data_IF_396193313314
#
_entry.id   IF_396193313314
#
_cell.length_a   1.000
_cell.length_b   1.000
_cell.length_c   1.000
_cell.angle_alpha   90.00
_cell.angle_beta   90.00
_cell.angle_gamma   90.00
#
_symmetry.space_group_name_H-M   'P 1'
#
loop_
_entity.id
_entity.type
_entity.pdbx_description
1 polymer ?
#
# COMPACT_ATOMS: atom_id res chain seq x y z
N UNK A 1 19.78 -13.96 5.38
CA UNK A 1 20.00 -12.73 4.88
C UNK A 1 19.92 -12.64 3.93
N UNK A 2 19.09 -11.10 3.35
CA UNK A 2 18.61 -10.79 2.29
C UNK A 2 19.33 -9.58 2.26
N UNK A 3 20.31 -9.28 0.87
CA UNK A 3 20.33 -7.91 0.43
C UNK A 3 19.72 -7.16 -0.76
N UNK A 4 19.45 -6.32 -0.83
CA UNK A 4 18.78 -5.80 -1.85
C UNK A 4 19.33 -4.53 -2.06
N UNK A 5 19.91 -4.06 -3.54
CA UNK A 5 20.53 -2.71 -3.47
C UNK A 5 19.66 -2.38 -5.19
N UNK A 6 19.12 -1.62 -5.48
CA UNK A 6 18.20 -1.35 -6.53
C UNK A 6 18.50 0.23 -7.01
N UNK A 7 19.32 0.29 -8.49
CA UNK A 7 18.60 1.87 -9.10
C UNK A 7 17.83 1.75 -10.24
N UNK A 8 17.26 2.92 -9.79
CA UNK A 8 16.27 2.86 -11.39
C UNK A 8 16.61 4.35 -11.92
N UNK A 9 16.89 4.51 -13.11
CA UNK A 9 17.42 5.33 -13.77
C UNK A 9 16.43 5.65 -15.13
N UNK A 10 16.75 6.82 -15.48
CA UNK A 10 15.76 7.46 -16.45
C UNK A 10 16.29 8.50 -17.16
N UNK A 11 16.78 8.17 -18.34
CA UNK A 11 18.29 8.73 -19.32
C UNK A 11 19.30 9.03 -18.14
N UNK A 12 19.61 10.32 -17.87
CA UNK A 12 21.43 10.43 -17.21
C UNK A 12 20.84 10.26 -15.73
N UNK A 13 19.28 10.34 -15.31
CA UNK A 13 19.41 10.62 -13.83
C UNK A 13 18.74 9.29 -12.96
N UNK A 14 18.86 9.32 -11.76
CA UNK A 14 18.63 8.61 -10.86
C UNK A 14 17.56 8.64 -10.48
N UNK A 15 16.70 8.19 -10.66
CA UNK A 15 15.25 8.42 -9.79
C UNK A 15 14.46 8.10 -8.92
N UNK A 16 14.91 6.38 -8.29
CA UNK A 16 15.42 5.63 -7.20
C UNK A 16 16.59 5.34 -6.98
N UNK A 17 17.08 5.00 -5.87
CA UNK A 17 17.57 4.11 -5.16
C UNK A 17 17.73 3.65 -3.85
N UNK A 18 17.51 2.36 -3.46
CA UNK A 18 17.19 1.79 -2.77
C UNK A 18 18.28 0.95 -2.18
N UNK A 19 18.70 0.62 -0.76
CA UNK A 19 19.01 -0.57 -0.23
C UNK A 19 19.05 -1.37 1.40
N UNK A 20 18.78 -2.37 1.34
CA UNK A 20 18.17 -2.38 2.40
C UNK A 20 19.00 -4.38 2.77
N UNK A 21 19.05 -4.32 4.46
CA UNK A 21 19.12 -5.76 4.75
C UNK A 21 18.41 -6.28 5.73
N UNK A 22 17.82 -7.53 5.63
CA UNK A 22 17.33 -8.49 6.28
C UNK A 22 18.04 -9.67 6.88
N UNK A 23 17.76 -9.42 8.29
CA UNK A 23 18.14 -11.09 9.37
C UNK A 23 17.48 -11.13 10.18
N UNK A 24 17.54 -12.49 10.11
CA UNK A 24 16.09 -13.12 10.81
C UNK A 24 16.40 -14.52 11.16
N UNK A 25 15.95 -14.66 12.65
CA UNK A 25 15.93 -15.58 13.46
C UNK A 25 15.32 -16.82 14.09
N UNK A 26 14.95 -17.53 13.02
CA UNK A 26 13.74 -18.89 14.22
C UNK A 26 14.67 -20.11 14.85
N UNK A 27 14.12 -20.33 16.34
CA UNK A 27 15.27 -20.91 17.21
C UNK A 27 13.57 -21.77 17.86
N UNK A 28 13.43 -23.10 18.00
CA UNK A 28 12.98 -24.08 18.86
C UNK A 28 13.35 -24.69 19.21
N UNK A 29 13.40 -24.73 20.67
CA UNK A 29 13.65 -25.95 21.85
C UNK A 29 13.25 -27.72 21.02
N UNK A 30 13.98 -28.40 21.16
CA UNK A 30 13.61 -30.01 20.76
C UNK A 30 12.09 -30.23 21.65
N UNK A 31 12.39 -30.04 23.03
CA UNK A 31 10.64 -30.33 23.38
C UNK A 31 10.23 -29.71 22.89
N UNK A 32 9.76 -29.00 21.79
CA UNK A 32 8.86 -28.08 21.52
C UNK A 32 7.87 -27.50 22.64
N UNK A 33 8.60 -26.69 23.45
CA UNK A 33 8.37 -25.58 24.60
C UNK A 33 8.47 -24.31 24.25
N UNK A 34 9.34 -23.83 23.78
CA UNK A 34 9.80 -22.95 23.68
C UNK A 34 9.94 -22.55 22.00
N UNK A 35 9.89 -21.01 21.58
CA UNK A 35 10.17 -20.64 20.31
C UNK A 35 10.30 -19.37 20.47
N UNK A 36 11.36 -18.99 19.50
CA UNK A 36 11.82 -17.51 19.30
C UNK A 36 11.76 -17.42 17.84
N UNK A 37 10.82 -15.99 17.86
CA UNK A 37 11.42 -15.40 16.33
C UNK A 37 11.92 -13.99 16.54
N UNK A 38 12.92 -13.84 15.64
CA UNK A 38 13.72 -12.33 15.75
C UNK A 38 13.75 -12.03 14.09
N UNK A 39 13.67 -10.81 13.82
CA UNK A 39 14.38 -10.15 12.88
C UNK A 39 14.72 -8.72 12.75
N UNK A 40 16.08 -8.41 12.14
CA UNK A 40 16.43 -6.98 12.20
C UNK A 40 16.24 -6.86 11.02
N UNK A 41 15.61 -5.57 10.28
CA UNK A 41 15.11 -4.93 8.65
C UNK A 41 15.50 -3.46 9.04
N UNK A 42 17.06 -3.03 8.24
CA UNK A 42 17.35 -1.87 7.70
C UNK A 42 17.15 -1.72 6.24
N UNK A 43 16.39 -0.24 5.86
CA UNK A 43 15.81 0.03 4.58
C UNK A 43 16.62 1.51 4.44
N UNK A 44 16.79 2.00 2.90
CA UNK A 44 17.09 3.42 3.14
C UNK A 44 16.54 3.36 1.44
N UNK A 45 15.42 4.74 1.20
CA UNK A 45 15.29 4.76 -0.06
C UNK A 45 15.67 6.38 0.11
N UNK A 46 15.95 6.69 -1.79
CA UNK A 46 16.45 7.97 -2.38
C UNK A 46 15.48 7.90 -3.22
N UNK A 47 14.69 9.09 -3.68
CA UNK A 47 13.88 9.36 -4.52
C UNK A 47 14.03 10.40 -4.92
N UNK A 48 14.08 10.87 -6.30
CA UNK A 48 14.56 12.86 -6.86
C UNK A 48 12.62 12.77 -7.00
N UNK A 49 12.41 13.90 -6.50
CA UNK A 49 10.86 14.28 -6.94
C UNK A 49 10.77 15.14 -7.96
N UNK A 50 10.32 15.07 -8.62
CA UNK A 50 9.91 15.79 -9.91
C UNK A 50 8.71 16.39 -10.25
N UNK A 51 8.14 16.29 -8.79
CA UNK A 51 6.75 16.97 -9.00
C UNK A 51 5.82 17.24 -9.58
N UNK A 52 5.69 15.92 -10.54
CA UNK A 52 5.32 15.81 -11.70
C UNK A 52 5.32 16.57 -13.39
N UNK A 53 4.96 16.88 -14.14
CA UNK A 53 5.19 17.25 -15.56
C UNK A 53 3.83 18.30 -15.48
N UNK A 54 5.11 19.52 -15.95
CA UNK A 54 5.08 20.94 -15.99
C UNK A 54 4.22 21.20 -17.53
N UNK A 55 2.82 21.21 -17.03
CA UNK A 55 2.27 21.89 -18.02
C UNK A 55 2.54 23.33 -18.37
N UNK A 56 2.90 23.17 -19.85
CA UNK A 56 3.20 24.53 -20.84
C UNK A 56 2.12 25.16 -20.88
N UNK A 57 2.19 26.29 -21.28
CA UNK A 57 0.61 27.57 -21.18
C UNK A 57 -0.29 26.67 -22.29
N UNK A 58 -1.70 26.11 -22.15
CA UNK A 58 -2.38 26.17 -22.90
C UNK A 58 -2.54 24.39 -23.04
N UNK A 59 -1.65 23.53 -22.76
CA UNK A 59 -1.07 22.15 -23.18
C UNK A 59 -1.95 21.37 -21.82
N UNK A 60 -3.08 20.40 -22.49
CA UNK A 60 -3.80 19.76 -22.30
C UNK A 60 -2.99 18.49 -21.48
N UNK A 61 -2.80 17.95 -20.92
CA UNK A 61 -1.80 17.00 -19.91
C UNK A 61 -2.20 15.71 -21.08
N UNK A 62 -3.19 15.55 -21.77
CA UNK A 62 -3.38 14.74 -22.74
C UNK A 62 -2.70 14.55 -24.23
N UNK A 63 -1.90 15.51 -24.43
CA UNK A 63 -1.47 15.54 -25.38
C UNK A 63 0.03 15.79 -25.35
N UNK A 64 0.86 16.37 -23.96
CA UNK A 64 1.80 16.45 -23.96
C UNK A 64 2.68 15.47 -23.58
N UNK A 65 2.28 14.26 -23.17
CA UNK A 65 3.32 13.13 -23.15
C UNK A 65 3.86 12.40 -24.10
N UNK A 66 4.39 12.64 -25.20
CA UNK A 66 5.25 11.45 -25.66
C UNK A 66 6.73 10.71 -24.52
N UNK A 67 6.40 9.69 -24.16
CA UNK A 67 7.40 9.22 -23.03
C UNK A 67 8.65 9.29 -23.38
N UNK A 68 8.84 9.07 -25.00
CA UNK A 68 10.41 9.33 -25.61
C UNK A 68 10.88 10.87 -25.72
N UNK A 69 9.97 12.08 -25.22
CA UNK A 69 10.82 13.13 -25.45
C UNK A 69 11.44 13.39 -24.32
N UNK A 70 12.92 13.40 -24.79
CA UNK A 70 13.90 13.94 -23.76
C UNK A 70 13.46 15.47 -23.40
N UNK A 71 12.65 16.26 -23.38
CA UNK A 71 12.18 17.41 -23.12
C UNK A 71 11.02 16.89 -22.54
N UNK A 72 10.69 16.48 -21.88
CA UNK A 72 9.82 16.64 -20.60
C UNK A 72 9.85 17.99 -19.59
N UNK A 73 9.43 18.75 -19.03
CA UNK A 73 9.66 19.81 -18.45
C UNK A 73 8.77 19.07 -16.84
N UNK A 74 9.49 19.03 -16.09
CA UNK A 74 9.08 18.82 -14.50
C UNK A 74 9.08 19.82 -14.05
N UNK A 75 7.45 19.40 -13.34
CA UNK A 75 7.00 20.90 -11.95
C UNK A 75 8.33 21.58 -10.98
N UNK A 76 8.74 20.30 -10.51
CA UNK A 76 10.34 20.64 -9.90
C UNK A 76 11.54 20.63 -10.32
N UNK A 77 12.48 20.74 -10.21
CA UNK A 77 13.96 20.64 -10.28
C UNK A 77 14.49 20.64 -8.83
N UNK A 78 15.75 19.32 -8.90
CA UNK A 78 16.23 19.46 -7.86
C UNK A 78 16.00 18.96 -6.25
N UNK A 79 14.49 18.75 -6.11
CA UNK A 79 13.61 18.33 -5.30
C UNK A 79 14.16 16.84 -4.81
N UNK A 80 14.43 16.12 -3.63
CA UNK A 80 14.25 14.72 -3.34
C UNK A 80 14.31 14.22 -1.99
N UNK A 81 13.44 13.33 -1.34
CA UNK A 81 13.19 12.66 -0.74
C UNK A 81 13.93 11.62 -0.29
N UNK A 82 14.45 11.48 0.71
CA UNK A 82 15.02 10.01 1.79
C UNK A 82 13.86 9.40 2.68
N UNK A 83 14.34 8.28 2.99
CA UNK A 83 13.58 7.26 4.18
C UNK A 83 13.83 6.36 4.14
N UNK A 84 14.60 6.53 5.60
CA UNK A 84 15.14 5.29 6.04
C UNK A 84 14.68 4.51 7.41
N UNK A 85 14.95 3.46 7.43
CA UNK A 85 14.44 3.25 8.77
C UNK A 85 15.38 1.70 9.62
N UNK A 86 15.37 1.55 10.69
CA UNK A 86 15.77 0.47 11.47
C UNK A 86 14.41 -0.12 12.24
N UNK A 87 14.06 -1.36 12.02
CA UNK A 87 13.19 -1.88 13.10
C UNK A 87 13.72 -3.22 13.35
N UNK A 88 13.73 -3.33 14.33
CA UNK A 88 13.36 -4.90 14.91
C UNK A 88 12.49 -5.24 16.08
N UNK A 89 12.78 -6.69 15.56
CA UNK A 89 10.94 -7.38 16.17
C UNK A 89 12.13 -8.83 16.68
N UNK A 90 11.11 -8.91 17.72
CA UNK A 90 11.37 -9.84 18.67
C UNK A 90 9.88 -10.73 18.87
N UNK A 91 9.63 -12.33 19.15
CA UNK A 91 8.94 -12.03 19.15
C UNK A 91 9.14 -14.21 20.51
N UNK A 92 8.52 -14.25 21.32
CA UNK A 92 9.20 -15.85 21.99
C UNK A 92 7.48 -16.51 22.74
N UNK A 93 7.53 -17.49 22.84
CA UNK A 93 6.39 -17.99 23.47
C UNK A 93 6.86 -19.09 24.18
N UNK A 94 6.55 -19.44 25.50
CA UNK A 94 6.40 -20.59 25.88
C UNK A 94 5.19 -21.42 26.24
N UNK A 95 5.34 -22.59 25.27
CA UNK A 95 3.93 -23.69 25.48
C UNK A 95 4.32 -24.30 26.79
N UNK A 96 3.21 -24.24 27.67
CA UNK A 96 2.94 -25.22 28.54
C UNK A 96 2.45 -26.55 28.14
N UNK A 97 0.88 -26.34 27.90
CA UNK A 97 0.43 -26.92 26.93
C UNK A 97 -0.84 -26.68 25.65
N UNK A 98 -1.40 -27.12 25.07
CA UNK A 98 -2.09 -27.26 23.77
C UNK A 98 -3.46 -25.84 24.10
N UNK A 99 -3.70 -25.72 25.28
CA UNK A 99 -5.32 -25.02 25.77
C UNK A 99 -4.64 -23.71 26.18
N UNK A 100 -3.32 -23.31 26.59
CA UNK A 100 -2.49 -22.31 27.20
C UNK A 100 -1.30 -22.22 27.11
N UNK A 101 -0.86 -21.12 26.24
CA UNK A 101 1.09 -20.71 26.00
C UNK A 101 0.85 -19.25 26.15
N UNK A 102 2.13 -19.03 26.77
CA UNK A 102 2.59 -17.47 27.01
C UNK A 102 3.22 -16.56 26.36
N UNK A 103 3.08 -15.44 25.06
CA UNK A 103 4.14 -14.91 24.58
C UNK A 103 3.96 -13.95 24.83
N UNK A 104 5.27 -13.16 24.33
CA UNK A 104 5.72 -11.58 24.52
C UNK A 104 6.20 -11.08 23.02
N UNK A 105 6.12 -10.19 23.05
CA UNK A 105 6.46 -9.46 21.39
C UNK A 105 7.39 -7.83 22.15
N UNK A 106 8.40 -7.41 20.88
CA UNK A 106 9.26 -6.60 20.87
C UNK A 106 9.05 -5.65 20.32
N UNK A 107 8.80 -4.69 19.90
CA UNK A 107 9.09 -4.39 18.27
C UNK A 107 10.30 -2.45 18.41
N UNK A 108 10.93 -2.33 18.07
CA UNK A 108 11.31 -1.35 17.86
C UNK A 108 11.16 -0.68 16.80
N UNK A 109 11.49 0.37 16.14
CA UNK A 109 11.36 1.19 15.10
C UNK A 109 11.83 2.38 15.12
N UNK A 110 12.75 2.86 14.73
CA UNK A 110 13.32 4.04 14.25
C UNK A 110 13.51 4.29 12.56
N UNK A 111 12.69 5.36 12.34
CA UNK A 111 12.41 5.79 10.86
C UNK A 111 12.84 7.60 11.09
N UNK A 112 13.83 8.09 10.26
CA UNK A 112 13.59 9.22 9.08
C UNK A 112 13.31 9.63 7.91
N UNK A 113 12.22 9.99 7.87
CA UNK A 113 12.03 11.29 6.38
C UNK A 113 12.48 12.40 6.17
N UNK A 114 13.43 12.38 5.00
CA UNK A 114 14.02 13.85 4.61
C UNK A 114 13.09 14.06 3.29
N UNK A 115 13.53 15.27 2.98
CA UNK A 115 12.82 16.00 1.97
C UNK A 115 13.56 17.42 2.13
N UNK A 116 14.74 17.75 0.89
CA UNK A 116 15.29 18.65 0.38
C UNK A 116 14.56 19.06 -1.07
N UNK A 117 14.75 20.62 -1.42
CA UNK A 117 14.39 20.89 -2.52
C UNK A 117 15.31 22.06 -2.63
N UNK A 118 16.47 22.35 -3.30
CA UNK A 118 17.48 22.94 -3.88
C UNK A 118 16.86 24.30 -4.45
N UNK A 119 16.13 24.17 -4.92
CA UNK A 119 15.51 25.46 -6.02
C UNK A 119 14.04 25.81 -5.50
N UNK A 120 13.83 25.35 -4.04
CA UNK A 120 12.80 26.07 -3.19
C UNK A 120 11.96 27.68 -4.18
N UNK A 121 13.28 28.43 -4.27
CA UNK A 121 12.65 29.62 -4.45
C UNK A 121 11.97 29.64 -5.84
N UNK A 122 12.39 29.03 -6.80
CA UNK A 122 11.86 28.75 -8.26
C UNK A 122 10.46 27.89 -8.36
N UNK A 123 10.50 27.19 -7.71
CA UNK A 123 9.41 26.18 -7.53
C UNK A 123 8.33 26.83 -6.77
N UNK A 124 8.48 27.57 -5.92
CA UNK A 124 7.42 28.62 -5.53
C UNK A 124 7.08 29.70 -6.32
N UNK A 125 7.92 30.27 -7.15
CA UNK A 125 7.38 31.20 -8.34
C UNK A 125 6.70 30.48 -9.35
N UNK A 126 7.41 29.26 -9.80
CA UNK A 126 6.25 28.21 -10.61
C UNK A 126 4.49 27.81 -9.62
N UNK A 127 4.37 28.53 -8.91
CA UNK A 127 3.13 27.96 -7.93
C UNK A 127 2.79 26.54 -7.27
N UNK A 128 3.97 25.96 -7.58
CA UNK A 128 4.33 24.15 -6.82
C UNK A 128 3.77 24.21 -5.76
N UNK A 129 4.36 25.02 -4.55
CA UNK A 129 4.11 25.33 -3.06
C UNK A 129 3.30 26.16 -3.17
N UNK A 130 2.60 26.42 -2.09
CA UNK A 130 1.05 26.98 -1.73
C UNK A 130 1.59 28.81 -1.08
N UNK A 131 2.41 28.12 -0.33
CA UNK A 131 3.58 29.65 0.29
C UNK A 131 4.52 29.11 0.62
N UNK A 132 5.34 30.16 1.26
CA UNK A 132 6.76 30.38 2.09
C UNK A 132 6.35 31.02 3.38
N UNK A 133 6.44 30.30 5.04
CA UNK A 133 6.44 30.56 6.26
C UNK A 133 7.40 30.66 6.65
N UNK A 134 8.58 30.36 6.05
CA UNK A 134 9.83 30.68 6.35
C UNK A 134 10.94 31.55 5.90
N UNK A 135 11.79 31.45 6.58
CA UNK A 135 13.44 32.44 6.23
C UNK A 135 14.23 31.58 5.34
N UNK A 136 13.82 30.54 4.68
CA UNK A 136 14.49 29.58 3.49
C UNK A 136 13.87 30.43 2.61
N UNK A 137 15.07 31.03 2.04
CA UNK A 137 14.68 31.52 -0.03
C UNK A 137 14.97 30.94 -0.58
N UNK A 138 16.08 30.01 -0.47
CA UNK A 138 16.40 29.56 -1.88
C UNK A 138 16.34 27.90 -2.03
N UNK A 139 15.90 27.45 -0.82
CA UNK A 139 16.08 25.94 -0.40
C UNK A 139 15.30 25.53 0.82
N UNK A 140 14.63 24.51 0.42
CA UNK A 140 13.64 23.54 1.43
C UNK A 140 14.26 22.83 1.83
N UNK A 141 14.27 22.51 3.42
CA UNK A 141 14.66 21.20 4.15
C UNK A 141 13.80 20.62 5.19
N UNK A 142 13.23 20.41 5.08
CA UNK A 142 12.49 19.18 6.23
C UNK A 142 12.74 17.26 6.37
N UNK A 143 12.89 17.23 7.88
CA UNK A 143 13.39 16.27 8.81
C UNK A 143 12.24 16.23 9.48
N UNK A 144 11.69 14.91 9.48
CA UNK A 144 10.86 13.81 10.35
C UNK A 144 11.18 12.85 10.97
N UNK A 145 11.43 12.76 12.31
CA UNK A 145 12.10 11.45 12.84
C UNK A 145 11.01 10.45 13.60
N UNK A 146 10.59 9.29 13.80
CA UNK A 146 9.82 8.73 14.31
C UNK A 146 10.51 7.45 15.35
N UNK A 147 10.19 7.82 16.27
CA UNK A 147 10.75 6.15 17.25
C UNK A 147 9.30 5.47 17.31
N UNK A 148 9.89 4.30 17.82
CA UNK A 148 8.27 3.66 18.16
C UNK A 148 8.68 2.38 19.29
N UNK A 149 8.53 1.99 20.28
CA UNK A 149 8.49 0.79 21.03
C UNK A 149 7.35 0.23 21.26
N UNK A 150 7.28 -0.29 21.03
CA UNK A 150 6.24 -1.62 21.00
C UNK A 150 6.42 -2.93 21.94
N UNK A 151 5.83 -3.17 23.19
CA UNK A 151 5.91 -4.66 23.82
C UNK A 151 4.44 -4.86 24.24
N UNK A 152 4.28 -6.24 23.86
CA UNK A 152 2.93 -6.69 23.81
C UNK A 152 3.22 -8.63 24.69
N UNK A 153 2.52 -8.56 25.39
CA UNK A 153 2.37 -9.82 26.45
C UNK A 153 0.62 -10.37 26.17
N UNK A 154 1.04 -11.66 26.39
CA UNK A 154 -0.89 -11.92 26.25
C UNK A 154 -0.19 -13.69 26.33
N UNK A 155 -1.44 -14.29 26.52
CA UNK A 155 -1.72 -15.59 26.65
C UNK A 155 -2.50 -15.93 25.04
N UNK A 156 -2.86 -17.17 25.00
CA UNK A 156 -3.11 -17.86 23.62
C UNK A 156 -3.25 -19.36 23.80
N UNK A 157 -3.96 -20.11 23.02
CA UNK A 157 -4.50 -20.88 23.25
C UNK A 157 -5.38 -22.44 22.18
N UNK A 158 -5.71 -23.03 22.07
CA UNK A 158 -6.63 -23.56 21.88
C UNK A 158 -7.37 -25.16 22.40
N UNK A 159 -8.66 -24.66 22.71
CA UNK A 159 -9.54 -25.44 23.33
C UNK A 159 -10.18 -26.31 22.83
N UNK A 160 -10.57 -27.58 22.69
CA UNK A 160 -11.76 -28.21 22.30
C UNK A 160 -12.13 -27.45 20.48
N UNK A 161 -11.64 -27.26 19.72
CA UNK A 161 -11.42 -26.67 18.76
C UNK A 161 -11.76 -24.76 18.60
N UNK A 162 -11.50 -24.25 20.00
CA UNK A 162 -11.62 -23.15 19.58
C UNK A 162 -10.30 -22.12 20.09
N UNK A 163 -9.75 -21.64 19.25
CA UNK A 163 -8.30 -21.03 19.83
C UNK A 163 -9.06 -19.28 19.94
N UNK A 164 -7.81 -19.01 21.10
CA UNK A 164 -8.39 -17.53 21.37
C UNK A 164 -6.82 -17.30 22.12
N UNK A 165 -6.78 -15.20 21.54
CA UNK A 165 -5.47 -15.09 22.24
C UNK A 165 -5.91 -13.94 22.38
N UNK A 166 -5.20 -13.10 23.79
CA UNK A 166 -5.50 -12.34 24.41
C UNK A 166 -4.25 -11.47 24.89
N UNK A 167 -4.11 -10.25 25.14
CA UNK A 167 -2.84 -9.21 25.05
C UNK A 167 -3.12 -8.37 25.70
N UNK A 168 -2.36 -7.98 26.68
CA UNK A 168 -1.84 -6.19 26.82
C UNK A 168 -0.73 -5.94 25.91
N UNK A 169 -0.89 -4.77 25.38
CA UNK A 169 0.21 -4.01 24.64
C UNK A 169 0.46 -2.78 25.22
N UNK A 170 1.66 -1.91 25.32
CA UNK A 170 1.79 -0.92 25.26
C UNK A 170 2.87 -0.32 23.86
N UNK A 171 2.59 1.05 23.45
CA UNK A 171 3.18 1.31 22.79
C UNK A 171 3.28 2.42 23.00
N UNK A 172 4.79 3.27 23.08
CA UNK A 172 5.41 4.56 23.05
C UNK A 172 5.74 4.89 21.54
N UNK A 173 5.24 5.94 21.43
CA UNK A 173 5.75 7.01 19.80
C UNK A 173 6.11 7.78 20.34
N UNK A 174 7.47 8.86 19.73
CA UNK A 174 7.79 9.92 19.39
C UNK A 174 8.11 10.52 18.07
N UNK A 175 7.58 11.42 18.08
CA UNK A 175 8.20 12.27 16.73
C UNK A 175 9.01 13.57 16.67
N UNK A 176 9.74 13.63 16.34
CA UNK A 176 10.51 15.10 16.42
C UNK A 176 10.62 15.08 14.78
N UNK A 177 10.53 16.77 14.37
CA UNK A 177 10.97 17.56 13.85
C UNK A 177 11.98 18.60 14.41
N UNK A 178 13.37 18.32 13.92
CA UNK A 178 14.79 19.03 14.35
C UNK A 178 14.92 20.41 13.53
N UNK A 179 14.48 20.20 12.74
CA UNK A 179 14.22 21.98 11.56
C UNK A 179 13.00 22.31 12.66
N UNK A 180 12.13 22.21 12.78
CA UNK A 180 11.37 23.55 13.71
C UNK A 180 11.37 23.33 15.05
N UNK A 181 12.54 22.18 15.38
CA UNK A 181 12.27 22.32 17.31
C UNK A 181 11.13 21.75 18.10
N UNK A 182 10.10 20.99 17.23
CA UNK A 182 8.84 20.36 17.31
C UNK A 182 8.80 18.94 17.71
N UNK A 183 8.84 18.30 18.80
CA UNK A 183 8.56 17.29 20.03
C UNK A 183 7.16 16.57 19.93
N UNK A 184 6.63 15.76 19.49
CA UNK A 184 5.35 14.86 20.12
C UNK A 184 5.55 13.65 20.41
N UNK A 185 5.16 13.24 21.68
CA UNK A 185 4.81 11.29 22.15
C UNK A 185 3.73 11.14 22.73
N UNK A 186 3.73 10.08 22.78
CA UNK A 186 2.70 9.02 23.96
C UNK A 186 2.93 8.12 23.91
N UNK A 187 2.42 7.67 25.00
CA UNK A 187 2.60 6.29 25.77
C UNK A 187 0.75 5.93 25.85
N UNK A 188 0.53 4.62 24.93
CA UNK A 188 -0.46 4.21 24.07
C UNK A 188 -0.80 2.71 24.83
N UNK A 189 -1.98 2.67 25.47
CA UNK A 189 -2.19 0.85 26.45
C UNK A 189 -3.09 0.55 25.54
N UNK A 190 -3.25 -0.56 25.08
CA UNK A 190 -4.23 -1.54 24.73
C UNK A 190 -4.69 -2.72 25.04
N UNK A 191 -5.46 -3.01 24.69
CA UNK A 191 -6.54 -4.46 25.06
C UNK A 191 -6.36 -5.42 23.75
N UNK A 192 -6.17 -6.36 23.47
CA UNK A 192 -6.39 -7.17 22.37
C UNK A 192 -7.23 -8.56 22.63
N UNK A 193 -8.47 -8.63 21.71
CA UNK A 193 -8.74 -10.20 21.61
C UNK A 193 -8.70 -10.81 20.73
N UNK A 194 -8.27 -12.26 20.27
CA UNK A 194 -9.01 -12.75 19.38
C UNK A 194 -9.25 -14.39 19.54
N UNK A 195 -10.61 -14.49 18.78
CA UNK A 195 -11.36 -15.84 18.91
C UNK A 195 -11.51 -16.37 17.36
N UNK A 196 -11.21 -17.71 17.58
CA UNK A 196 -11.80 -18.68 16.38
C UNK A 196 -12.35 -19.69 16.82
N UNK A 197 -13.17 -20.29 16.36
CA UNK A 197 -14.09 -21.60 16.16
C UNK A 197 -14.17 -21.70 14.89
N UNK A 198 -13.44 -23.32 14.79
CA UNK A 198 -13.53 -24.39 13.60
C UNK A 198 -14.65 -25.32 13.90
N UNK A 199 -15.92 -25.18 13.11
CA UNK A 199 -16.64 -26.38 13.44
C UNK A 199 -17.08 -27.16 12.20
N UNK A 200 -16.02 -26.94 11.44
CA UNK A 200 -15.38 -27.96 10.54
C UNK A 200 -14.36 -27.61 9.41
N UNK A 201 -13.96 -28.48 8.76
CA UNK A 201 -12.48 -28.42 7.63
C UNK A 201 -13.16 -27.22 6.93
N UNK A 202 -14.44 -26.62 7.04
CA UNK A 202 -14.86 -26.11 5.83
C UNK A 202 -15.68 -24.65 6.48
N UNK A 203 -15.88 -24.63 7.65
CA UNK A 203 -16.64 -23.78 8.16
C UNK A 203 -15.80 -23.11 9.57
N UNK A 204 -15.85 -21.93 9.30
CA UNK A 204 -14.51 -20.81 10.40
C UNK A 204 -15.80 -19.66 10.71
N UNK A 205 -15.04 -19.47 11.81
CA UNK A 205 -15.71 -18.07 12.47
C UNK A 205 -14.29 -17.56 13.20
N UNK A 206 -14.30 -16.15 12.75
CA UNK A 206 -13.34 -15.60 13.52
C UNK A 206 -13.83 -14.26 14.16
N UNK A 207 -13.12 -13.99 15.25
CA UNK A 207 -14.04 -12.28 15.68
C UNK A 207 -12.21 -11.70 16.19
N UNK A 208 -12.09 -10.50 15.90
CA UNK A 208 -10.78 -9.59 16.69
C UNK A 208 -11.11 -8.71 16.81
N UNK A 209 -9.93 -8.24 17.89
CA UNK A 209 -10.92 -6.74 18.85
C UNK A 209 -9.50 -6.37 19.12
N UNK A 210 -8.98 -4.68 18.88
CA UNK A 210 -8.04 -4.43 19.51
C UNK A 210 -8.75 -3.03 20.21
N UNK A 211 -8.71 -2.47 21.61
CA UNK A 211 -8.83 -1.51 21.92
C UNK A 211 -7.76 -0.84 22.22
N UNK A 212 -7.54 0.50 21.96
CA UNK A 212 -6.62 1.55 22.96
C UNK A 212 -7.28 2.71 24.08
N UNK A 213 -6.98 2.16 25.44
CA UNK A 213 -8.00 2.48 26.34
C UNK A 213 -7.70 4.37 26.49
N UNK A 214 -9.30 4.55 26.09
CA UNK A 214 -10.06 6.11 26.21
C UNK A 214 -9.78 6.51 24.43
N UNK A 215 -9.55 5.65 23.43
CA UNK A 215 -9.74 6.33 22.24
C UNK A 215 -9.69 5.68 21.65
N UNK A 216 -9.26 4.92 20.57
CA UNK A 216 -8.86 3.92 19.19
C UNK A 216 -9.18 2.76 19.08
N UNK A 217 -10.61 1.93 18.66
CA UNK A 217 -10.61 0.83 18.85
C UNK A 217 -10.72 0.16 17.53
N UNK A 218 -10.25 -1.42 17.11
CA UNK A 218 -10.58 -2.25 15.96
C UNK A 218 -11.35 -3.50 16.31
N UNK A 219 -12.77 -3.75 15.81
CA UNK A 219 -13.67 -5.10 15.65
C UNK A 219 -13.56 -5.70 13.90
N UNK A 220 -13.46 -6.57 13.92
CA UNK A 220 -13.94 -7.14 12.94
C UNK A 220 -14.19 -8.49 13.26
N UNK A 221 -15.00 -9.26 12.43
CA UNK A 221 -16.00 -10.87 12.57
C UNK A 221 -15.64 -11.07 11.05
N UNK A 222 -15.44 -12.74 11.02
CA UNK A 222 -15.35 -13.26 9.83
C UNK A 222 -16.48 -14.73 9.91
N UNK A 223 -16.93 -14.83 8.84
CA UNK A 223 -17.23 -16.24 8.99
C UNK A 223 -16.91 -16.56 7.83
N UNK A 224 -16.50 -17.68 7.48
CA UNK A 224 -16.30 -18.69 6.18
C UNK A 224 -16.82 -19.96 6.27
N UNK A 225 -17.61 -20.45 4.89
CA UNK A 225 -18.11 -21.42 4.58
C UNK A 225 -17.77 -21.96 3.38
N UNK A 226 -18.36 -22.96 2.88
CA UNK A 226 -17.78 -23.47 1.33
C UNK A 226 -18.38 -22.98 -0.05
N UNK A 227 -19.99 -22.20 0.81
CA UNK A 227 -20.76 -21.12 -0.55
C UNK A 227 -20.41 -20.01 -0.26
N UNK A 228 -20.14 -19.37 0.82
CA UNK A 228 -20.21 -17.80 1.08
C UNK A 228 -19.31 -17.35 1.99
N UNK A 229 -18.75 -16.08 1.54
CA UNK A 229 -17.88 -15.80 3.11
C UNK A 229 -18.43 -14.06 3.84
N UNK A 230 -18.47 -13.68 4.60
CA UNK A 230 -19.16 -12.66 5.42
C UNK A 230 -18.03 -12.00 6.11
N UNK A 231 -17.62 -10.60 6.02
CA UNK A 231 -16.76 -10.09 7.10
C UNK A 231 -17.30 -8.52 7.02
N UNK A 232 -17.37 -8.51 8.52
CA UNK A 232 -17.84 -7.39 9.13
C UNK A 232 -16.22 -6.62 9.73
N UNK A 233 -16.46 -5.15 9.71
CA UNK A 233 -15.19 -4.48 10.70
C UNK A 233 -15.81 -3.18 10.97
N UNK A 234 -15.67 -2.44 12.55
CA UNK A 234 -15.66 -1.25 12.47
C UNK A 234 -14.28 -0.79 13.66
N UNK A 235 -14.03 0.61 12.92
CA UNK A 235 -12.53 0.98 13.20
C UNK A 235 -13.10 2.56 13.78
N UNK A 236 -12.79 2.70 14.67
CA UNK A 236 -12.20 4.42 15.57
C UNK A 236 -10.74 4.39 15.68
N UNK A 237 -10.12 5.42 14.90
CA UNK A 237 -8.70 5.73 14.42
C UNK A 237 -8.50 7.16 14.72
N UNK A 238 -7.73 7.53 15.16
CA UNK A 238 -7.22 8.71 15.18
C UNK A 238 -6.37 9.13 14.02
N UNK A 239 -6.54 10.25 13.39
CA UNK A 239 -5.85 10.86 12.44
C UNK A 239 -4.54 10.70 12.57
N UNK A 240 -3.53 10.34 10.87
CA UNK A 240 -2.33 10.65 10.95
C UNK A 240 -1.73 12.16 11.30
N UNK A 241 -0.65 11.86 11.82
CA UNK A 241 -0.32 12.60 12.66
C UNK A 241 0.72 14.09 11.50
N UNK A 242 0.39 13.72 10.28
CA UNK A 242 0.60 14.96 9.28
C UNK A 242 -0.62 15.49 8.86
N UNK A 243 -1.64 14.67 9.49
CA UNK A 243 -3.03 15.44 9.65
C UNK A 243 -3.41 16.32 10.36
N UNK A 244 -2.82 16.22 11.48
CA UNK A 244 -3.28 16.47 12.75
C UNK A 244 -2.23 18.00 13.05
N UNK A 245 -0.89 17.82 12.47
CA UNK A 245 0.54 18.42 12.62
C UNK A 245 1.03 18.43 11.84
N UNK A 246 1.18 19.14 11.02
CA UNK A 246 2.66 19.43 10.08
C UNK A 246 3.06 21.09 10.41
N UNK A 247 4.66 21.08 10.37
CA UNK A 247 5.18 22.07 10.31
C UNK A 247 6.84 22.30 9.38
N UNK A 248 6.45 22.76 8.32
CA UNK A 248 7.96 22.99 7.36
C UNK A 248 7.21 24.36 7.17
N UNK A 249 8.29 24.81 5.85
CA UNK A 249 8.28 26.24 5.20
C UNK A 249 7.47 26.36 4.32
N UNK A 250 6.55 24.94 3.60
CA UNK A 250 5.51 25.16 2.71
C UNK A 250 4.32 25.44 3.49
N UNK A 251 4.53 24.54 4.43
CA UNK A 251 2.84 24.28 5.06
C UNK A 251 3.17 24.15 7.16
N UNK A 252 1.72 24.49 7.47
CA UNK A 252 1.57 24.65 8.73
C UNK A 252 0.47 24.54 9.46
N UNK A 253 0.33 23.64 10.22
CA UNK A 253 -0.95 23.62 11.00
C UNK A 253 -0.42 22.62 12.63
N UNK A 254 -1.44 23.01 13.48
CA UNK A 254 -1.56 21.82 14.26
C UNK A 254 -3.43 22.04 14.82
N UNK A 255 -4.00 20.63 14.33
CA UNK A 255 -5.53 20.43 14.34
C UNK A 255 -5.70 19.31 15.57
N UNK A 256 -6.88 19.42 16.18
CA UNK A 256 -7.31 18.49 17.09
C UNK A 256 -8.61 17.86 15.89
N UNK A 257 -8.41 16.79 14.86
CA UNK A 257 -9.40 16.29 14.43
C UNK A 257 -10.02 15.14 15.48
N UNK A 258 -11.70 15.06 14.90
CA UNK A 258 -11.95 13.60 15.82
C UNK A 258 -11.52 12.38 15.23
N UNK A 259 -11.73 11.23 15.91
CA UNK A 259 -11.56 10.03 15.32
C UNK A 259 -12.03 9.44 14.03
N UNK A 260 -11.42 9.17 13.18
CA UNK A 260 -12.36 8.61 11.40
C UNK A 260 -12.89 7.48 12.06
N UNK A 261 -14.49 7.41 11.55
CA UNK A 261 -14.73 5.82 11.85
C UNK A 261 -14.91 5.44 10.50
N UNK A 262 -15.10 4.06 10.72
CA UNK A 262 -15.07 3.21 9.40
C UNK A 262 -15.70 1.79 10.07
N UNK A 263 -16.96 1.64 9.37
CA UNK A 263 -17.62 0.44 9.34
C UNK A 263 -17.90 -0.10 7.82
N UNK A 264 -17.16 -1.07 7.89
CA UNK A 264 -17.37 -2.13 6.77
C UNK A 264 -18.03 -3.71 7.08
N UNK A 265 -19.30 -3.78 5.65
CA UNK A 265 -19.82 -4.98 5.55
C UNK A 265 -19.40 -5.66 4.36
N UNK A 266 -18.22 -6.98 4.09
CA UNK A 266 -18.42 -7.32 3.05
C UNK A 266 -19.08 -9.06 2.79
N UNK A 267 -19.70 -8.39 1.37
CA UNK A 267 -19.94 -10.82 1.37
C UNK A 267 -19.73 -10.93 0.19
N UNK A 268 -19.51 -11.95 -0.18
CA UNK A 268 -18.37 -12.91 -1.13
C UNK A 268 -19.41 -14.29 -1.14
N UNK A 269 -20.02 -14.85 -2.24
CA UNK A 269 -20.25 -16.08 -2.79
C UNK A 269 -19.16 -16.53 -3.59
N UNK A 270 -18.74 -17.79 -3.35
CA UNK A 270 -17.75 -18.74 -3.50
C UNK A 270 -18.18 -19.68 -4.23
N UNK A 271 -18.69 -19.71 -6.01
CA UNK A 271 -19.00 -20.56 -6.75
C UNK A 271 -18.09 -21.49 -7.48
N UNK A 272 -17.61 -22.57 -7.20
CA UNK A 272 -17.11 -23.16 -7.88
C UNK A 272 -17.12 -24.42 -8.34
N UNK A 273 -16.67 -25.02 -9.58
CA UNK A 273 -16.63 -26.51 -10.43
C UNK A 273 -15.46 -26.78 -10.95
N UNK A 274 -15.09 -28.01 -10.73
CA UNK A 274 -14.08 -29.02 -11.59
C UNK A 274 -12.83 -27.75 -12.06
N UNK A 275 -13.70 -27.16 -12.63
CA UNK A 275 -12.60 -26.17 -13.98
C UNK A 275 -12.96 -24.41 -13.90
N UNK A 276 -13.89 -24.27 -13.07
CA UNK A 276 -14.71 -23.04 -13.12
C UNK A 276 -14.48 -22.21 -11.77
N UNK A 277 -14.30 -21.22 -11.37
CA UNK A 277 -14.75 -20.61 -10.04
C UNK A 277 -15.28 -19.11 -10.23
N UNK A 278 -16.44 -18.87 -9.51
CA UNK A 278 -16.94 -17.39 -10.08
C UNK A 278 -17.87 -17.40 -8.79
N UNK A 279 -16.85 -16.00 -8.38
CA UNK A 279 -16.95 -15.51 -6.83
C UNK A 279 -17.10 -13.74 -6.85
N UNK A 280 -18.87 -13.74 -7.07
CA UNK A 280 -19.33 -12.23 -6.37
C UNK A 280 -19.08 -12.26 -5.18
N UNK A 281 -18.89 -10.53 -4.90
CA UNK A 281 -18.70 -9.44 -3.95
C UNK A 281 -19.63 -8.61 -3.80
N UNK A 282 -19.79 -8.06 -2.80
CA UNK A 282 -20.63 -6.83 -2.59
C UNK A 282 -20.08 -6.21 -1.49
N UNK A 283 -19.36 -5.20 -1.01
CA UNK A 283 -19.06 -4.48 -0.03
C UNK A 283 -19.74 -3.08 -0.01
N UNK A 284 -20.09 -2.70 1.58
CA UNK A 284 -20.47 -1.50 1.86
C UNK A 284 -19.72 -0.74 3.03
N UNK A 285 -19.62 0.29 2.68
CA UNK A 285 -18.49 0.95 3.50
C UNK A 285 -19.46 2.33 4.02
N UNK A 286 -19.24 2.45 5.40
CA UNK A 286 -19.40 4.09 5.62
C UNK A 286 -18.31 5.26 6.39
N UNK A 287 -17.63 5.53 6.20
CA UNK A 287 -16.92 6.57 6.79
C UNK A 287 -17.44 7.78 7.13
N UNK A 288 -17.22 7.89 8.27
CA UNK A 288 -17.46 9.04 9.29
C UNK A 288 -16.26 9.58 9.37
N UNK A 289 -16.59 11.29 9.57
CA UNK A 289 -15.04 11.86 10.40
C UNK A 289 -13.89 11.98 9.16
N UNK A 290 -13.99 12.13 7.82
CA UNK A 290 -12.87 11.67 7.27
C UNK A 290 -11.94 12.82 7.30
N UNK A 291 -10.35 12.23 7.42
CA UNK A 291 -9.34 13.21 7.78
C UNK A 291 -8.75 13.32 5.93
N UNK A 292 -8.72 14.19 5.54
CA UNK A 292 -7.84 14.40 4.50
C UNK A 292 -7.30 15.86 4.06
N UNK A 293 -6.60 15.64 2.67
CA UNK A 293 -5.88 17.10 2.51
C UNK A 293 -6.64 17.63 0.94
N UNK A 294 -6.41 18.79 1.12
CA UNK A 294 -7.99 19.37 0.45
C UNK A 294 -6.82 19.57 -1.00
N UNK A 295 -7.39 20.80 -1.85
CA UNK A 295 -6.95 20.94 -2.96
C UNK A 295 -5.58 22.19 -3.08
N UNK A 296 -5.28 22.76 -1.88
CA UNK A 296 -4.34 23.37 -1.44
C UNK A 296 -3.27 22.71 -0.70
N UNK A 297 -3.30 20.99 -0.19
CA UNK A 297 -2.82 20.48 0.10
C UNK A 297 -2.51 20.40 2.14
N UNK A 298 -3.59 21.09 2.41
CA UNK A 298 -4.14 21.52 3.98
C UNK A 298 -5.12 20.50 4.23
N UNK A 299 -4.28 20.20 5.48
CA UNK A 299 -5.50 19.20 6.39
C UNK A 299 -6.93 19.77 6.31
N UNK A 300 -7.87 19.27 6.34
CA UNK A 300 -9.35 18.82 6.73
C UNK A 300 -10.07 17.85 6.97
N UNK A 301 -11.03 17.90 7.44
CA UNK A 301 -12.62 16.76 7.92
C UNK A 301 -13.55 16.84 7.47
N UNK A 302 -13.90 15.62 6.74
CA UNK A 302 -15.25 16.04 6.42
C UNK A 302 -16.48 15.75 7.60
N UNK A 303 -17.40 17.04 7.11
CA UNK A 303 -18.28 16.82 7.89
C UNK A 303 -19.16 15.82 8.28
N UNK A 304 -20.21 15.49 6.92
CA UNK A 304 -20.75 14.66 6.61
C UNK A 304 -20.45 13.22 6.41
N UNK A 305 -20.86 11.91 6.85
CA UNK A 305 -19.98 10.62 6.27
C UNK A 305 -20.54 10.24 4.84
N UNK A 306 -19.05 9.47 4.56
CA UNK A 306 -19.04 9.32 3.22
C UNK A 306 -19.73 7.81 3.14
N UNK A 307 -20.61 7.61 2.00
CA UNK A 307 -20.88 6.22 1.73
C UNK A 307 -19.81 5.53 0.55
N UNK A 308 -19.42 4.01 0.33
CA UNK A 308 -19.01 3.69 -0.57
C UNK A 308 -19.86 2.26 -0.64
N UNK A 309 -20.37 1.88 -2.01
CA UNK A 309 -20.42 0.81 -2.57
C UNK A 309 -19.87 0.12 -3.42
N UNK A 310 -19.27 -1.07 -2.74
CA UNK A 310 -18.39 -1.77 -3.95
C UNK A 310 -19.26 -3.33 -4.60
N UNK A 311 -19.25 -3.18 -5.89
CA UNK A 311 -19.68 -4.69 -6.52
C UNK A 311 -18.62 -5.23 -7.27
N UNK A 312 -18.55 -6.39 -7.52
CA UNK A 312 -17.86 -6.86 -8.42
C UNK A 312 -17.99 -8.09 -8.32
N UNK A 313 -16.77 -9.17 -9.09
CA UNK A 313 -16.54 -10.37 -9.00
C UNK A 313 -15.52 -11.13 -9.16
N UNK A 314 -14.77 -12.05 -9.29
CA UNK A 314 -13.55 -12.49 -9.48
C UNK A 314 -14.01 -14.18 -10.14
N UNK A 315 -14.04 -14.13 -11.03
CA UNK A 315 -13.66 -15.40 -12.26
C UNK A 315 -12.54 -15.94 -12.78
N UNK A 316 -12.43 -17.27 -12.97
CA UNK A 316 -11.70 -17.74 -13.59
C UNK A 316 -11.88 -19.58 -13.88
N UNK A 317 -11.05 -20.17 -14.68
CA UNK A 317 -10.73 -21.57 -15.02
C UNK A 317 -9.43 -21.86 -15.55
N UNK A 318 -9.65 -23.22 -16.15
CA UNK A 318 -9.20 -23.77 -17.00
C UNK A 318 -9.72 -24.42 -18.05
N UNK A 319 -9.54 -24.06 -18.85
CA UNK A 319 -9.80 -25.48 -20.26
C UNK A 319 -8.96 -25.62 -21.08
N UNK A 320 -8.55 -27.01 -21.28
CA UNK A 320 -7.52 -27.64 -21.79
C UNK A 320 -6.05 -27.23 -21.25
N UNK A 321 -5.20 -26.16 -22.15
CA UNK A 321 -4.35 -25.42 -22.39
C UNK A 321 -4.37 -24.18 -21.76
N UNK A 322 -5.86 -23.63 -22.13
CA UNK A 322 -6.23 -22.45 -21.63
C UNK A 322 -5.92 -22.19 -19.85
N UNK A 323 -5.51 -21.24 -19.39
CA UNK A 323 -6.21 -20.44 -18.37
C UNK A 323 -6.39 -19.20 -18.36
N UNK A 324 -7.54 -19.03 -17.59
CA UNK A 324 -7.71 -17.84 -17.40
C UNK A 324 -8.81 -17.20 -16.05
N UNK A 325 -8.03 -15.69 -16.07
CA UNK A 325 -9.00 -15.00 -14.88
C UNK A 325 -9.37 -13.62 -15.20
N UNK A 326 -10.14 -13.06 -14.28
CA UNK A 326 -10.66 -12.08 -13.84
C UNK A 326 -11.37 -11.48 -13.24
N UNK A 327 -11.13 -9.83 -12.47
CA UNK A 327 -11.50 -9.42 -11.91
C UNK A 327 -12.08 -8.40 -12.34
N UNK A 328 -13.71 -8.02 -11.72
CA UNK A 328 -14.12 -6.44 -11.90
C UNK A 328 -15.06 -5.89 -10.38
N UNK A 329 -14.72 -4.72 -10.27
CA UNK A 329 -15.06 -3.91 -9.60
C UNK A 329 -15.50 -2.85 -10.08
N UNK A 330 -16.91 -2.30 -9.89
CA UNK A 330 -17.27 -1.40 -9.73
C UNK A 330 -17.70 -0.55 -8.32
N UNK A 331 -17.43 0.53 -8.49
CA UNK A 331 -17.76 1.79 -6.83
C UNK A 331 -18.39 2.68 -7.40
N UNK A 332 -19.34 3.09 -6.52
CA UNK A 332 -20.55 3.98 -5.68
C UNK A 332 -20.14 4.52 -4.74
N UNK A 333 -20.54 6.31 -4.85
CA UNK A 333 -20.42 6.77 -3.62
C UNK A 333 -21.35 8.09 -3.03
N UNK A 334 -21.20 7.89 -1.76
CA UNK A 334 -22.12 9.16 -1.54
C UNK A 334 -21.91 10.09 -0.64
N UNK A 335 -22.34 11.19 -0.22
CA UNK A 335 -21.96 12.35 0.81
C UNK A 335 -20.25 13.29 0.14
N UNK A 336 -19.88 13.62 0.83
CA UNK A 336 -18.66 14.86 -0.30
C UNK A 336 -17.74 13.76 -0.57
N UNK A 337 -17.18 14.27 -1.50
CA UNK A 337 -16.17 14.25 -2.94
C UNK A 337 -14.96 14.06 -2.23
N UNK A 338 -14.94 13.73 -1.15
CA UNK A 338 -13.29 13.84 -0.65
C UNK A 338 -12.27 12.45 -1.01
N UNK A 339 -12.83 11.42 -1.71
CA UNK A 339 -12.82 9.72 -1.67
C UNK A 339 -12.33 9.92 -3.21
N UNK A 340 -11.25 9.44 -3.93
CA UNK A 340 -10.96 10.18 -5.04
C UNK A 340 -10.78 8.22 -5.71
N UNK A 341 -11.47 7.69 -6.65
CA UNK A 341 -11.22 6.31 -6.83
C UNK A 341 -12.32 6.28 -8.55
N UNK A 342 -11.14 5.20 -9.47
CA UNK A 342 -12.41 5.31 -10.58
C UNK A 342 -13.87 4.13 -10.02
N UNK A 343 -14.56 4.42 -11.20
CA UNK A 343 -16.04 4.00 -10.90
C UNK A 343 -16.06 2.39 -11.12
N UNK A 344 -15.51 2.04 -12.22
CA UNK A 344 -14.44 0.83 -12.68
C UNK A 344 -13.48 0.46 -13.02
N UNK A 345 -12.85 -0.82 -12.38
CA UNK A 345 -11.20 -1.14 -12.54
C UNK A 345 -11.95 -2.47 -12.73
N UNK A 346 -11.21 -2.88 -13.83
CA UNK A 346 -11.14 -4.50 -14.35
C UNK A 346 -9.92 -5.08 -14.97
N UNK A 347 -9.56 -6.54 -14.35
CA UNK A 347 -7.74 -7.24 -14.68
C UNK A 347 -8.31 -8.27 -15.38
N UNK A 348 -7.71 -8.68 -16.77
CA UNK A 348 -7.99 -10.40 -17.28
C UNK A 348 -6.69 -10.64 -17.40
N UNK A 349 -6.50 -11.57 -17.51
CA UNK A 349 -5.40 -12.69 -17.53
C UNK A 349 -6.31 -13.82 -18.71
N UNK A 350 -4.96 -13.68 -20.00
CA UNK A 350 -5.25 -14.99 -20.38
C UNK A 350 -4.09 -15.81 -20.70
N UNK A 351 -3.81 -17.12 -20.28
CA UNK A 351 -2.11 -17.47 -20.48
C UNK A 351 -2.66 -19.44 -21.41
N UNK A 352 -1.67 -19.02 -22.10
CA UNK A 352 -1.90 -20.90 -22.38
C UNK A 352 -0.45 -21.74 -22.24
N UNK A 353 -0.83 -22.64 -21.51
CA UNK A 353 0.81 -23.78 -21.18
C UNK A 353 0.30 -24.85 -22.33
N UNK A 354 2.07 -25.01 -22.57
CA UNK A 354 2.25 -25.76 -23.58
C UNK A 354 3.31 -26.62 -22.77
N UNK A 355 3.69 -28.09 -23.07
CA UNK A 355 4.81 -28.77 -22.66
C UNK A 355 5.21 -29.29 -23.87
N UNK A 356 6.66 -29.17 -23.84
CA UNK A 356 7.58 -30.00 -24.96
C UNK A 356 8.18 -30.73 -24.44
N UNK A 357 8.05 -32.08 -25.16
CA UNK A 357 8.80 -33.36 -24.84
C UNK A 357 8.42 -33.89 -22.81
N UNK A 358 8.08 -33.06 -22.47
CA UNK A 358 7.73 -33.30 -20.96
C UNK A 358 9.21 -33.08 -20.24
N UNK A 359 10.06 -31.88 -20.87
CA UNK A 359 10.96 -31.71 -19.94
C UNK A 359 10.87 -30.36 -20.23
N UNK A 360 9.96 -29.09 -21.38
CA UNK A 360 10.39 -27.71 -21.63
C UNK A 360 8.74 -27.42 -20.99
N UNK A 361 8.34 -26.80 -19.89
CA UNK A 361 7.37 -26.11 -19.75
C UNK A 361 7.06 -24.62 -20.51
N UNK A 362 6.10 -24.28 -21.21
CA UNK A 362 5.96 -23.27 -21.53
C UNK A 362 4.74 -22.40 -21.06
N UNK A 363 4.71 -20.90 -20.47
CA UNK A 363 3.14 -20.30 -20.84
C UNK A 363 3.63 -18.96 -21.15
N UNK A 364 2.61 -18.89 -21.83
CA UNK A 364 2.53 -17.32 -22.65
C UNK A 364 1.19 -16.99 -22.58
N UNK A 365 1.02 -15.80 -22.03
CA UNK A 365 -0.17 -15.02 -21.34
C UNK A 365 -0.14 -14.05 -21.98
N UNK A 366 -1.45 -13.22 -21.55
CA UNK A 366 -1.37 -11.59 -21.74
C UNK A 366 -1.95 -11.42 -20.16
N UNK A 367 -1.62 -10.21 -20.06
CA UNK A 367 -1.82 -9.38 -18.61
C UNK A 367 -3.06 -7.85 -18.91
N UNK A 368 -4.15 -7.93 -18.78
CA UNK A 368 -5.01 -6.72 -19.43
C UNK A 368 -5.63 -5.81 -18.39
N UNK A 369 -5.53 -4.49 -17.88
CA UNK A 369 -5.91 -3.78 -16.86
C UNK A 369 -6.24 -2.95 -17.51
N UNK A 370 -7.87 -2.15 -16.67
CA UNK A 370 -8.41 -1.56 -17.45
C UNK A 370 -8.89 -0.52 -16.31
N UNK A 371 -9.12 0.65 -16.05
CA UNK A 371 -9.63 1.82 -15.26
C UNK A 371 -10.74 2.98 -16.35
N UNK A 372 -11.28 3.16 -15.52
CA UNK A 372 -12.28 4.37 -15.86
C UNK A 372 -11.64 5.56 -15.52
N UNK A 373 -12.10 6.61 -16.20
CA UNK A 373 -11.72 8.11 -15.70
C UNK A 373 -11.69 8.42 -14.34
N UNK A 374 -11.38 9.34 -13.61
CA UNK A 374 -11.50 9.78 -12.76
C UNK A 374 -10.69 10.96 -12.45
N UNK A 375 -10.64 11.92 -11.12
CA UNK A 375 -9.61 12.97 -10.31
C UNK A 375 -9.28 11.77 -9.83
N UNK A 376 -7.90 11.35 -9.93
CA UNK A 376 -7.03 11.25 -9.02
C UNK A 376 -6.59 11.83 -8.37
N UNK A 377 -5.96 12.17 -6.97
CA UNK A 377 -5.36 13.31 -6.27
C UNK A 377 -3.71 13.28 -6.58
N UNK A 378 -3.73 14.78 -6.41
CA UNK A 378 -1.65 15.27 -6.09
C UNK A 378 -1.34 14.56 -5.22
N UNK A 379 0.08 14.32 -5.75
CA UNK A 379 1.07 14.24 -4.55
C UNK A 379 1.93 15.77 -4.28
N UNK A 380 2.06 15.96 -2.79
CA UNK A 380 2.74 16.70 -3.03
C UNK A 380 4.58 16.77 -1.66
N UNK A 381 5.20 16.28 -2.42
CA UNK A 381 6.42 15.86 -1.81
C UNK A 381 7.10 16.08 -0.42
N UNK A 382 7.14 17.41 -0.36
CA UNK A 382 7.06 18.26 1.17
C UNK A 382 6.62 17.43 2.21
N UNK A 383 5.60 16.90 2.08
CA UNK A 383 4.80 16.27 3.19
C UNK A 383 4.73 14.70 2.57
N UNK A 384 4.82 14.20 1.60
CA UNK A 384 4.44 13.24 1.27
C UNK A 384 3.60 12.17 1.72
N UNK A 385 2.72 13.14 0.87
CA UNK A 385 0.95 12.98 1.07
C UNK A 385 0.40 13.08 -0.09
N UNK A 386 -0.83 12.24 -0.64
CA UNK A 386 -1.51 12.54 -1.37
C UNK A 386 -2.34 13.34 -0.82
N UNK A 387 -3.03 14.86 -1.88
CA UNK A 387 -3.91 15.68 -1.55
C UNK A 387 -5.43 15.66 -2.68
N UNK A 388 -6.58 16.57 -2.92
CA UNK A 388 -7.41 16.57 -3.78
C UNK A 388 -6.58 17.53 -4.74
N UNK A 389 -6.72 17.35 -5.63
CA UNK A 389 -7.34 18.41 -7.02
C UNK A 389 -8.33 17.98 -8.28
N UNK A 390 -8.97 19.19 -8.43
CA UNK A 390 -10.24 19.24 -9.76
C UNK A 390 -9.68 19.55 -10.67
N UNK A 391 -8.74 19.85 -11.01
CA UNK A 391 -7.92 20.43 -12.13
C UNK A 391 -8.26 19.69 -13.49
N UNK A 392 -7.79 18.40 -13.58
CA UNK A 392 -7.64 17.40 -14.04
C UNK A 392 -8.09 16.18 -14.24
N UNK A 393 -9.22 15.26 -14.53
CA UNK A 393 -9.75 14.15 -14.65
C UNK A 393 -8.59 13.06 -15.64
N UNK A 394 -8.40 12.24 -15.17
CA UNK A 394 -7.40 11.18 -15.55
C UNK A 394 -7.95 10.25 -16.41
N UNK A 395 -7.78 10.66 -17.78
CA UNK A 395 -8.48 9.77 -18.56
C UNK A 395 -8.64 8.37 -18.33
N UNK A 396 -9.80 7.38 -18.57
CA UNK A 396 -9.70 5.90 -18.96
C UNK A 396 -8.62 5.12 -19.93
N UNK A 397 -8.10 4.14 -19.19
CA UNK A 397 -7.25 3.42 -20.01
C UNK A 397 -7.06 2.09 -20.14
N UNK A 398 -6.41 1.37 -21.10
CA UNK A 398 -6.72 -0.02 -21.55
C UNK A 398 -5.14 -0.17 -21.57
N UNK A 399 -4.29 -0.94 -20.36
CA UNK A 399 -2.93 -1.35 -20.20
C UNK A 399 -3.41 -2.81 -20.47
N UNK A 400 -2.24 -3.20 -21.95
CA UNK A 400 -1.77 -4.97 -21.81
C UNK A 400 -0.50 -5.03 -21.40
N UNK A 401 -0.04 -6.20 -21.06
CA UNK A 401 1.31 -6.82 -20.81
C UNK A 401 1.59 -8.32 -21.56
N UNK A 402 2.80 -8.27 -22.04
CA UNK A 402 2.71 -9.99 -22.84
C UNK A 402 3.76 -10.66 -22.33
N UNK A 403 3.70 -11.70 -21.91
CA UNK A 403 4.66 -12.57 -21.34
C UNK A 403 4.82 -13.85 -21.81
N UNK A 404 6.36 -14.39 -21.66
CA UNK A 404 6.60 -15.70 -22.02
C UNK A 404 7.29 -16.41 -20.45
N UNK A 405 6.67 -17.22 -20.11
CA UNK A 405 7.66 -18.04 -19.12
C UNK A 405 8.13 -19.42 -19.56
N UNK A 406 9.17 -19.92 -19.63
CA UNK A 406 9.84 -21.25 -19.81
C UNK A 406 10.55 -21.60 -18.99
N UNK A 407 10.10 -23.05 -18.40
CA UNK A 407 10.66 -24.04 -17.11
C UNK A 407 11.42 -25.07 -17.49
N UNK A 408 12.94 -25.32 -17.25
CA UNK A 408 13.20 -26.76 -17.39
C UNK A 408 13.58 -27.00 -16.47
N UNK A 409 13.39 -27.81 -15.83
CA UNK A 409 13.90 -28.22 -14.71
C UNK A 409 13.82 -27.55 -13.65
N UNK A 410 14.88 -26.85 -12.86
CA UNK A 410 15.05 -26.10 -11.69
C UNK A 410 15.42 -24.41 -12.42
N UNK A 411 15.21 -24.39 -13.79
CA UNK A 411 15.53 -23.45 -13.96
C UNK A 411 14.27 -22.60 -14.86
N UNK A 412 13.85 -21.53 -14.71
CA UNK A 412 12.69 -20.59 -15.20
C UNK A 412 13.69 -19.50 -15.38
N UNK A 413 12.76 -19.30 -17.01
CA UNK A 413 13.25 -17.94 -17.45
C UNK A 413 11.81 -17.07 -17.92
N UNK A 414 11.91 -16.04 -17.74
CA UNK A 414 10.57 -14.93 -18.23
C UNK A 414 11.16 -13.52 -18.80
N UNK A 415 10.20 -13.82 -19.30
CA UNK A 415 10.07 -12.71 -20.49
C UNK A 415 8.91 -12.05 -20.44
N UNK A 416 8.92 -10.12 -20.64
CA UNK A 416 7.52 -9.52 -20.35
C UNK A 416 7.95 -8.46 -21.26
N UNK A 417 7.00 -7.56 -21.74
CA UNK A 417 6.99 -6.95 -22.58
C UNK A 417 5.75 -5.76 -22.06
N UNK A 418 5.88 -5.24 -20.99
CA UNK A 418 4.85 -4.11 -20.34
C UNK A 418 4.46 -2.95 -21.14
N UNK A 419 3.26 -2.27 -21.13
CA UNK A 419 2.67 -1.96 -21.69
C UNK A 419 2.40 -1.94 -22.92
N UNK A 420 2.13 -2.96 -24.07
CA UNK A 420 1.94 -3.27 -25.69
C UNK A 420 1.36 -2.49 -25.71
N UNK A 421 -0.13 -1.80 -25.32
CA UNK A 421 -0.74 -1.01 -25.82
C UNK A 421 -0.74 0.15 -25.93
N UNK A 422 0.63 0.85 -25.81
CA UNK A 422 1.18 1.79 -25.57
C UNK A 422 1.35 2.59 -26.88
N UNK A 423 0.32 3.77 -27.71
CA UNK A 423 0.26 3.75 -29.14
C UNK A 423 -0.28 3.03 -29.55
N UNK A 424 -0.77 2.22 -29.09
CA UNK A 424 -2.18 1.65 -30.14
C UNK A 424 -3.40 1.81 -29.52
N UNK A 425 -3.85 1.94 -28.09
CA UNK A 425 -5.36 2.23 -27.80
C UNK A 425 -5.26 3.39 -27.15
N UNK A 426 -4.18 3.57 -26.37
CA UNK A 426 -4.11 5.14 -25.39
C UNK A 426 -2.52 5.74 -25.60
N UNK A 427 -2.15 6.52 -25.64
CA UNK A 427 -0.60 7.27 -26.24
C UNK A 427 -0.27 7.63 -24.68
N UNK A 428 -0.91 8.07 -23.26
CA UNK A 428 -0.88 8.35 -21.86
C UNK A 428 -1.67 7.64 -21.11
N UNK A 429 -1.44 7.04 -20.23
CA UNK A 429 -2.15 7.18 -18.83
C UNK A 429 -1.03 7.74 -17.71
N UNK A 430 -1.63 7.68 -16.61
CA UNK A 430 -1.17 8.31 -15.76
C UNK A 430 -1.56 7.66 -13.82
N UNK A 431 -0.78 7.50 -13.50
CA UNK A 431 -0.75 7.07 -12.10
C UNK A 431 -1.57 7.76 -11.23
N UNK A 432 -1.30 9.27 -10.74
CA UNK A 432 -1.54 10.32 -10.38
C UNK A 432 -1.46 11.73 -10.89
N UNK A 433 -1.90 12.67 -10.65
CA UNK A 433 -2.35 13.89 -11.13
C UNK A 433 -0.64 14.40 -11.88
N UNK A 434 -0.52 14.25 -12.77
CA UNK A 434 0.69 14.66 -13.85
C UNK A 434 2.10 13.66 -13.67
N UNK A 435 1.89 12.53 -13.11
CA UNK A 435 2.30 11.71 -12.93
C UNK A 435 2.55 10.45 -14.02
N UNK A 436 3.16 10.61 -15.38
CA UNK A 436 2.83 9.53 -15.96
C UNK A 436 3.11 7.73 -15.59
N UNK A 437 2.57 6.96 -15.95
CA UNK A 437 2.96 5.86 -15.65
C UNK A 437 4.26 5.22 -16.36
N UNK A 438 4.31 4.37 -16.22
CA UNK A 438 5.51 3.29 -17.14
C UNK A 438 5.45 3.07 -18.43
N UNK A 439 6.46 4.02 -19.28
CA UNK A 439 6.30 3.83 -20.51
C UNK A 439 6.42 1.80 -21.31
N UNK A 440 6.00 1.68 -22.30
CA UNK A 440 6.24 0.46 -22.43
C UNK A 440 8.17 -0.05 -22.54
N UNK A 441 7.83 -1.56 -21.59
CA UNK A 441 9.41 -1.58 -21.38
C UNK A 441 9.19 -3.18 -21.69
N UNK A 442 10.77 -4.00 -22.09
CA UNK A 442 10.97 -4.97 -21.95
C UNK A 442 12.00 -5.78 -21.14
N UNK A 443 11.54 -6.63 -19.71
CA UNK A 443 11.99 -7.15 -18.94
C UNK A 443 12.59 -8.83 -19.42
N UNK A 444 13.65 -8.70 -18.85
CA UNK A 444 13.68 -10.39 -18.36
C UNK A 444 14.13 -10.89 -17.53
N UNK A 445 14.34 -12.04 -17.07
CA UNK A 445 14.75 -12.56 -15.77
C UNK A 445 15.13 -14.38 -15.66
N UNK A 446 16.30 -14.33 -15.00
CA UNK A 446 16.39 -16.16 -14.86
C UNK A 446 16.22 -16.27 -13.04
N UNK A 447 15.33 -17.55 -12.68
CA UNK A 447 15.58 -18.11 -11.65
C UNK A 447 15.90 -19.38 -12.09
N UNK A 448 17.01 -19.55 -10.78
CA UNK A 448 17.70 -20.57 -10.56
C UNK A 448 17.09 -21.27 -9.46
N UNK A 449 16.99 -22.25 -8.66
CA UNK A 449 16.66 -23.00 -7.36
C UNK A 449 18.05 -23.73 -7.59
N UNK A 450 18.98 -23.35 -6.88
CA UNK A 450 20.79 -24.34 -6.70
C UNK A 450 20.45 -25.16 -5.60
N UNK A 451 19.44 -25.45 -4.85
CA UNK A 451 18.82 -26.18 -3.79
C UNK A 451 17.56 -26.58 -3.39
N UNK A 452 17.09 -28.15 -3.02
CA UNK A 452 16.10 -27.67 -2.70
C UNK A 452 15.61 -27.78 -1.58
#
# INVERSE_FOLDING_TARGET
>A
KFLTDSKYKSGNQTLTEQWGVLFQTNFRTRNNRYRLLSHLNYFDQGIQDQGGLQLLNGLNPTTAINYTDNGALFATSGAQSNDSFIKFHFYHEFIGFKGLQFFQRVDVENRTAKFKDLNFATNLTKSFYPKNYGTQTDSLYNENQWQSYVHQTGIKGIFRGFTYRTYFKQRYWDVNNPMAGLQKNRLENYVGLFLQQKFNDKIDFTADGEYLVGSDYRLQASFISPFFQVKASRTSISPSIAQNWTYNAAFRWNQSFENILFDELTGTLDLHSKNIYFSPTATIQRIGNYAYFDTLATAKQAADAIGVFRTGFSAGGTFKRFEWSALVLANTKTGPDVIRMPSLVANANLALNVQYKKLLYMQFGVDVQHQSAYYADAYMPTMQQFHLQDRYEIPAFVQADAYVTLRINRVRLFFKMQNVTQGLLNSNYYTAYLHPAMARSFGYGVRWLLFD
#
